data_IF_103518752043
#
_entry.id   IF_103518752043
#
_cell.length_a   1.000
_cell.length_b   1.000
_cell.length_c   1.000
_cell.angle_alpha   90.00
_cell.angle_beta   90.00
_cell.angle_gamma   90.00
#
_symmetry.space_group_name_H-M   'P 1'
#
loop_
_entity.id
_entity.type
_entity.pdbx_description
1 polymer ?
#
# COMPACT_ATOMS: atom_id res chain seq x y z
N UNK A 1 30.14 13.99 -22.38
CA UNK A 1 28.49 15.29 -23.03
C UNK A 1 27.70 15.58 -21.69
N UNK A 2 27.81 16.40 -20.81
CA UNK A 2 27.18 16.66 -20.08
C UNK A 2 25.92 17.57 -20.31
N UNK A 3 24.53 16.70 -19.85
CA UNK A 3 23.53 17.51 -19.98
C UNK A 3 22.76 16.99 -18.36
N UNK A 4 23.19 18.02 -17.96
CA UNK A 4 22.64 18.49 -16.16
C UNK A 4 21.98 19.78 -16.34
N UNK A 5 21.14 20.10 -17.17
CA UNK A 5 19.80 20.84 -16.79
C UNK A 5 19.41 20.88 -15.22
N UNK A 6 20.09 20.87 -14.13
CA UNK A 6 19.45 21.64 -13.01
C UNK A 6 18.29 22.80 -13.11
N UNK A 7 17.53 23.04 -13.50
CA UNK A 7 16.65 24.37 -13.67
C UNK A 7 15.97 24.07 -12.16
N UNK A 8 17.32 24.89 -11.36
CA UNK A 8 16.94 25.92 -10.32
C UNK A 8 15.40 26.44 -10.29
N UNK A 9 14.54 25.83 -10.54
CA UNK A 9 12.79 26.86 -9.90
C UNK A 9 12.80 27.69 -8.89
N UNK A 10 13.41 29.16 -9.23
CA UNK A 10 13.05 30.04 -7.69
C UNK A 10 11.66 29.88 -7.14
N UNK A 11 11.61 29.17 -6.17
CA UNK A 11 10.75 28.56 -5.22
C UNK A 11 10.14 30.10 -4.76
N UNK A 12 9.01 31.12 -5.10
CA UNK A 12 9.27 32.09 -4.32
C UNK A 12 8.37 31.96 -3.14
N UNK A 13 8.66 32.74 -2.12
CA UNK A 13 7.93 32.22 -0.39
C UNK A 13 6.58 32.27 -0.52
N UNK A 14 6.03 32.54 -1.05
CA UNK A 14 4.11 32.18 -1.20
C UNK A 14 4.31 30.72 -1.42
N UNK A 15 4.74 30.47 -2.17
CA UNK A 15 4.93 28.74 -2.89
C UNK A 15 5.17 27.87 -1.66
N UNK A 16 6.04 28.06 -1.04
CA UNK A 16 7.00 27.33 -0.40
C UNK A 16 6.01 27.39 1.37
N UNK A 17 5.40 28.49 1.48
CA UNK A 17 4.21 28.12 2.67
C UNK A 17 3.10 27.37 2.10
N UNK A 18 2.82 27.56 0.97
CA UNK A 18 1.72 26.46 0.66
C UNK A 18 2.03 25.34 0.22
N UNK A 19 3.13 24.50 0.06
CA UNK A 19 3.55 23.64 0.06
C UNK A 19 4.06 22.86 1.74
N UNK A 20 4.32 23.86 2.88
CA UNK A 20 4.34 23.46 4.34
C UNK A 20 3.09 23.02 4.70
N UNK A 21 1.49 23.97 4.15
CA UNK A 21 0.37 23.42 4.09
C UNK A 21 -0.08 22.68 3.88
N UNK A 22 0.30 22.09 2.44
CA UNK A 22 -0.56 21.05 2.03
C UNK A 22 0.44 19.49 2.54
N UNK A 23 1.38 19.56 2.90
CA UNK A 23 2.20 18.95 3.72
C UNK A 23 1.88 18.48 5.00
N UNK A 24 1.18 19.71 5.74
CA UNK A 24 0.75 19.44 7.37
C UNK A 24 -0.91 18.52 7.02
N UNK A 25 -1.62 19.34 5.95
CA UNK A 25 -2.38 18.79 5.77
C UNK A 25 -3.02 16.76 5.36
N UNK A 26 -1.67 16.61 4.49
CA UNK A 26 -1.52 15.29 4.30
C UNK A 26 -0.92 14.37 5.60
N UNK A 27 -0.21 14.95 6.70
CA UNK A 27 0.10 14.29 8.21
C UNK A 27 -1.05 13.91 8.74
N UNK A 28 -1.76 15.11 8.82
CA UNK A 28 -3.31 15.35 9.83
C UNK A 28 -4.18 13.97 8.82
N UNK A 29 -4.13 14.01 7.61
CA UNK A 29 -4.97 12.95 6.71
C UNK A 29 -4.75 11.77 7.21
N UNK A 30 -2.68 11.03 7.06
CA UNK A 30 -2.47 10.19 7.14
C UNK A 30 -3.05 9.62 8.94
N UNK A 31 -2.21 10.87 10.09
CA UNK A 31 -3.25 10.46 11.04
C UNK A 31 -4.32 9.57 11.04
N UNK A 32 -5.09 10.44 10.82
CA UNK A 32 -6.68 10.48 11.01
C UNK A 32 -6.84 9.01 10.02
N UNK A 33 -6.36 8.58 9.18
CA UNK A 33 -6.57 7.10 8.01
C UNK A 33 -6.19 5.92 9.09
N UNK A 34 -4.47 6.16 9.76
CA UNK A 34 -4.21 5.36 10.78
C UNK A 34 -5.13 5.06 12.13
N UNK A 35 -5.52 6.42 12.67
CA UNK A 35 -6.59 6.04 13.85
C UNK A 35 -7.47 4.90 13.44
N UNK A 36 -8.04 5.62 12.13
CA UNK A 36 -9.19 4.67 11.93
C UNK A 36 -9.15 3.25 11.90
N UNK A 37 -7.84 3.12 11.26
CA UNK A 37 -7.17 1.66 11.18
C UNK A 37 -7.17 0.90 12.59
N UNK A 38 -6.58 1.79 13.73
CA UNK A 38 -6.16 1.37 14.35
C UNK A 38 -7.76 0.76 15.53
N UNK A 39 -8.96 2.18 15.28
CA UNK A 39 -9.95 2.07 16.19
C UNK A 39 -10.97 0.41 15.14
N UNK A 40 -10.89 0.17 13.79
CA UNK A 40 -11.44 -1.16 13.20
C UNK A 40 -10.19 -2.23 13.98
N UNK A 41 -9.04 -2.32 14.01
CA UNK A 41 -8.49 -3.36 14.55
C UNK A 41 -8.70 -3.57 15.82
N UNK A 42 -9.46 -2.34 16.88
CA UNK A 42 -10.07 -2.94 18.10
C UNK A 42 -11.34 -3.18 18.23
N UNK A 43 -11.55 -2.61 16.99
CA UNK A 43 -13.40 -3.66 16.95
C UNK A 43 -13.22 -4.97 16.25
N UNK A 44 -12.59 -5.32 15.58
CA UNK A 44 -12.31 -6.66 15.17
C UNK A 44 -11.25 -7.68 16.28
N UNK A 45 -10.60 -6.77 17.14
CA UNK A 45 -10.55 -7.87 18.38
C UNK A 45 -11.52 -7.93 19.58
N UNK A 46 -12.21 -7.07 19.82
CA UNK A 46 -13.13 -7.04 20.94
C UNK A 46 -15.05 -7.15 20.45
N UNK A 47 -15.13 -6.72 19.61
CA UNK A 47 -16.25 -6.36 19.17
C UNK A 47 -17.25 -7.82 18.46
N UNK A 48 -18.24 -8.05 18.80
CA UNK A 48 -19.06 -9.26 18.10
C UNK A 48 -18.45 -10.09 18.43
N UNK A 49 -17.55 -11.20 19.10
CA UNK A 49 -16.57 -12.17 18.68
C UNK A 49 -17.33 -13.41 18.36
N UNK A 50 -16.95 -14.13 17.60
CA UNK A 50 -17.58 -15.45 17.48
C UNK A 50 -16.76 -17.00 17.15
N UNK A 51 -16.99 -17.74 17.57
CA UNK A 51 -16.18 -18.90 16.87
C UNK A 51 -16.98 -19.24 15.32
N UNK A 52 -16.68 -18.73 14.43
CA UNK A 52 -16.71 -18.54 12.79
C UNK A 52 -15.68 -18.92 11.83
N UNK A 53 -14.24 -19.29 12.21
CA UNK A 53 -13.30 -19.44 11.27
C UNK A 53 -13.01 -20.54 11.77
N UNK A 54 -12.16 -21.46 10.83
CA UNK A 54 -11.63 -23.09 10.80
C UNK A 54 -11.12 -23.39 12.25
N UNK A 55 -11.23 -24.07 12.92
CA UNK A 55 -10.67 -25.25 14.26
C UNK A 55 -11.55 -24.20 15.58
N UNK A 56 -12.50 -23.32 15.14
CA UNK A 56 -13.40 -22.68 15.96
C UNK A 56 -12.55 -21.60 16.23
N UNK A 57 -11.77 -20.63 15.47
CA UNK A 57 -11.26 -19.80 16.02
C UNK A 57 -11.81 -18.29 15.82
N UNK A 58 -12.08 -17.88 16.65
CA UNK A 58 -12.89 -16.36 16.94
C UNK A 58 -12.83 -15.55 16.29
N UNK A 59 -13.33 -15.32 15.91
CA UNK A 59 -13.51 -13.60 14.82
C UNK A 59 -14.49 -12.87 15.07
N UNK A 60 -13.80 -11.44 15.40
CA UNK A 60 -14.24 -10.27 15.11
C UNK A 60 -15.21 -9.83 14.35
N UNK A 61 -16.06 -8.80 14.78
CA UNK A 61 -17.21 -8.24 14.05
C UNK A 61 -17.98 -9.25 13.13
N UNK A 62 -17.94 -11.07 13.49
CA UNK A 62 -18.74 -12.05 13.05
C UNK A 62 -19.89 -11.63 12.56
N UNK A 63 -20.94 -10.61 12.87
CA UNK A 63 -21.81 -10.78 11.93
C UNK A 63 -21.58 -10.37 10.46
N UNK A 64 -20.96 -9.22 10.51
CA UNK A 64 -20.28 -8.89 8.85
C UNK A 64 -19.71 -9.70 8.11
N UNK A 65 -18.50 -10.04 8.92
CA UNK A 65 -17.64 -10.78 8.35
C UNK A 65 -18.65 -12.17 7.47
N UNK A 66 -19.06 -13.00 8.60
CA UNK A 66 -19.98 -14.25 8.20
C UNK A 66 -21.27 -13.72 7.07
N UNK A 67 -21.84 -12.77 7.20
CA UNK A 67 -22.88 -12.27 6.01
C UNK A 67 -21.86 -12.05 4.47
N UNK A 68 -20.93 -11.42 4.94
CA UNK A 68 -20.46 -11.21 3.63
C UNK A 68 -19.65 -12.69 3.08
N UNK A 69 -19.08 -13.35 3.44
CA UNK A 69 -18.29 -14.69 3.35
C UNK A 69 -19.31 -15.80 2.46
N UNK A 70 -20.96 -15.79 3.40
CA UNK A 70 -21.98 -16.53 2.78
C UNK A 70 -22.82 -15.50 1.32
N UNK A 71 -22.56 -14.57 1.18
CA UNK A 71 -22.76 -13.84 -0.02
C UNK A 71 -21.69 -14.04 -1.13
N UNK A 72 -20.40 -13.82 -0.86
CA UNK A 72 -19.26 -14.33 -2.09
C UNK A 72 -18.84 -15.43 -2.31
N UNK A 73 -18.97 -16.22 -0.68
CA UNK A 73 -18.19 -18.01 -1.13
C UNK A 73 -16.87 -17.72 -0.93
N UNK A 74 -16.71 -19.35 -1.71
CA UNK A 74 -15.03 -19.72 -2.07
C UNK A 74 -14.71 -19.70 -3.56
N UNK A 75 -13.72 -19.05 -4.31
CA UNK A 75 -13.55 -18.69 -5.42
C UNK A 75 -11.81 -19.02 -5.74
N UNK A 76 -10.77 -19.66 -6.16
CA UNK A 76 -9.98 -20.41 -5.72
C UNK A 76 -9.20 -19.35 -6.86
N UNK A 77 -9.82 -19.59 -7.97
CA UNK A 77 -9.31 -18.72 -9.16
C UNK A 77 -9.13 -17.41 -9.11
N UNK A 78 -9.99 -16.56 -8.47
CA UNK A 78 -9.53 -15.11 -7.83
C UNK A 78 -8.00 -15.05 -6.91
N UNK A 79 -8.06 -16.19 -6.27
CA UNK A 79 -7.38 -16.29 -5.09
C UNK A 79 -5.79 -16.16 -5.80
N UNK A 80 -5.49 -17.07 -6.65
CA UNK A 80 -4.32 -17.33 -7.82
C UNK A 80 -4.14 -16.38 -8.49
N UNK A 81 -5.31 -15.60 -9.36
CA UNK A 81 -5.29 -14.39 -10.17
C UNK A 81 -4.91 -13.05 -9.00
N UNK A 82 -5.22 -12.92 -8.11
CA UNK A 82 -4.90 -11.92 -7.41
C UNK A 82 -3.15 -12.26 -7.00
N UNK A 83 -2.56 -13.33 -6.48
CA UNK A 83 -1.65 -13.86 -6.22
C UNK A 83 -0.60 -13.56 -7.21
N UNK A 84 -0.84 -13.46 -8.80
CA UNK A 84 -0.15 -13.77 -9.56
C UNK A 84 -0.40 -11.54 -9.56
N UNK A 85 -1.04 -10.71 -9.67
CA UNK A 85 -1.19 -9.34 -9.46
C UNK A 85 0.14 -9.02 -8.27
N UNK A 86 -0.15 -9.39 -7.25
CA UNK A 86 1.12 -9.19 -5.97
C UNK A 86 2.23 -9.67 -6.44
N UNK A 87 2.92 -10.61 -7.17
CA UNK A 87 3.96 -10.75 -7.93
C UNK A 87 4.01 -9.62 -8.86
N UNK A 88 3.42 -8.90 -9.57
CA UNK A 88 3.24 -8.01 -10.62
C UNK A 88 4.22 -6.91 -10.25
N UNK A 89 2.68 -6.15 -8.80
CA UNK A 89 3.39 -5.38 -8.37
C UNK A 89 4.60 -5.23 -7.70
N UNK A 90 5.27 -6.25 -6.70
CA UNK A 90 6.69 -6.45 -6.48
C UNK A 90 7.47 -6.15 -7.71
N UNK A 91 7.36 -6.80 -8.95
CA UNK A 91 8.34 -6.48 -9.80
C UNK A 91 8.76 -5.02 -10.07
N UNK A 92 7.27 -4.25 -9.63
CA UNK A 92 7.35 -2.73 -9.85
C UNK A 92 8.49 -2.11 -8.52
N UNK A 93 8.35 -2.57 -7.42
CA UNK A 93 8.91 -2.59 -6.71
C UNK A 93 10.60 -2.33 -6.73
N UNK A 94 11.33 -3.95 -7.52
CA UNK A 94 12.08 -4.45 -7.44
C UNK A 94 12.72 -2.97 -8.60
N UNK A 95 11.99 -2.99 -9.68
CA UNK A 95 11.90 -2.06 -10.78
C UNK A 95 12.94 -0.53 -10.23
N UNK A 96 12.05 -0.19 -9.57
CA UNK A 96 12.83 1.07 -8.65
C UNK A 96 13.95 0.70 -7.99
N UNK A 97 13.94 -0.49 -7.06
CA UNK A 97 15.17 -0.63 -6.47
C UNK A 97 16.50 -0.99 -7.52
N UNK A 98 16.26 -1.45 -8.48
CA UNK A 98 16.94 -1.04 -9.75
C UNK A 98 17.53 0.09 -9.95
N UNK A 99 16.35 0.78 -10.11
CA UNK A 99 16.92 2.56 -10.74
C UNK A 99 17.74 3.47 -9.63
N UNK A 100 17.48 2.93 -8.24
CA UNK A 100 18.16 3.61 -7.31
C UNK A 100 19.91 2.79 -7.43
N UNK A 101 20.04 1.62 -7.36
CA UNK A 101 21.12 1.50 -7.26
C UNK A 101 21.96 1.32 -8.30
N UNK A 102 21.05 1.90 -10.13
CA UNK A 102 22.01 2.47 -10.77
C UNK A 102 22.47 3.78 -10.66
N UNK A 103 21.63 4.10 -10.26
CA UNK A 103 22.29 5.58 -9.58
C UNK A 103 22.94 5.75 -8.78
N UNK A 104 22.70 4.63 -7.83
CA UNK A 104 24.02 4.50 -6.57
C UNK A 104 25.26 4.13 -7.31
N UNK A 105 25.34 3.22 -8.28
CA UNK A 105 26.45 3.05 -8.73
C UNK A 105 27.26 4.04 -9.46
N UNK A 106 26.14 4.37 -10.66
CA UNK A 106 26.96 5.81 -11.48
C UNK A 106 27.45 6.99 -10.56
N UNK A 107 26.51 7.09 -9.66
CA UNK A 107 27.15 8.65 -8.81
C UNK A 107 27.75 8.63 -7.46
N UNK A 108 27.90 6.85 -7.36
CA UNK A 108 28.84 6.43 -6.14
C UNK A 108 28.85 7.18 -4.63
N UNK A 109 28.19 7.85 -4.59
CA UNK A 109 27.24 9.02 -3.34
C UNK A 109 25.60 8.58 -3.17
N UNK A 110 25.48 8.06 -2.12
CA UNK A 110 23.87 7.74 -1.75
C UNK A 110 23.52 9.20 -1.74
N UNK A 111 24.24 10.10 -1.49
CA UNK A 111 23.82 11.72 -0.92
C UNK A 111 23.11 12.51 -2.84
N UNK A 112 23.68 11.80 -3.68
CA UNK A 112 23.35 12.26 -5.18
C UNK A 112 22.57 11.18 -5.51
N UNK A 113 21.70 10.65 -4.84
CA UNK A 113 20.94 9.42 -5.86
C UNK A 113 19.24 10.49 -5.40
N UNK A 114 18.51 10.28 -6.14
CA UNK A 114 16.94 11.39 -6.26
C UNK A 114 16.38 10.98 -4.65
N UNK A 115 16.07 11.45 -4.31
CA UNK A 115 15.36 12.13 -2.98
C UNK A 115 14.64 11.27 -3.29
N UNK A 116 13.28 11.63 -4.22
CA UNK A 116 11.99 10.57 -4.13
C UNK A 116 12.41 9.00 -4.40
N UNK A 117 13.49 8.77 -5.12
CA UNK A 117 13.88 6.83 -5.08
C UNK A 117 14.19 6.71 -3.60
N UNK A 118 15.25 7.14 -3.33
CA UNK A 118 15.85 6.92 -1.70
C UNK A 118 14.48 6.86 -0.33
N UNK A 119 13.49 7.74 -0.64
CA UNK A 119 11.88 7.81 -0.10
C UNK A 119 10.84 6.72 -0.25
N UNK A 120 10.93 6.49 -1.68
CA UNK A 120 10.56 5.46 -2.15
C UNK A 120 10.95 4.04 -1.50
N UNK A 121 11.99 3.90 -1.47
CA UNK A 121 12.62 2.36 -0.75
C UNK A 121 12.16 2.54 0.66
N UNK A 122 12.58 3.56 1.36
CA UNK A 122 12.39 3.78 2.54
C UNK A 122 10.58 3.55 2.90
N UNK A 123 9.79 3.81 2.24
CA UNK A 123 8.39 3.26 2.04
C UNK A 123 8.12 2.08 1.70
N UNK A 124 8.82 1.20 0.68
CA UNK A 124 8.47 -0.22 0.56
C UNK A 124 9.47 -1.02 1.97
N UNK A 125 10.26 -0.36 2.35
CA UNK A 125 10.68 -1.07 3.41
C UNK A 125 9.62 -1.00 4.91
N UNK A 126 8.90 0.36 5.57
CA UNK A 126 8.11 0.30 6.24
C UNK A 126 6.86 -0.21 5.42
N UNK A 127 6.16 -0.66 4.24
CA UNK A 127 5.22 -1.51 4.08
C UNK A 127 6.02 -2.84 4.05
N UNK A 128 6.62 -3.21 3.76
CA UNK A 128 6.92 -4.44 4.51
C UNK A 128 7.29 -4.97 5.86
N UNK A 129 7.66 -3.49 6.89
CA UNK A 129 7.86 -4.19 7.88
C UNK A 129 6.40 -4.31 8.56
N UNK A 130 5.23 -3.29 8.28
CA UNK A 130 3.98 -3.64 8.48
C UNK A 130 3.08 -4.81 8.22
N UNK A 131 3.74 -5.89 6.91
CA UNK A 131 3.36 -6.68 6.08
C UNK A 131 3.67 -7.92 7.25
N UNK A 132 5.52 -8.18 7.88
CA UNK A 132 5.92 -8.41 8.67
C UNK A 132 5.51 -9.15 9.84
N UNK A 133 5.08 -7.69 10.50
CA UNK A 133 4.67 -7.35 11.73
C UNK A 133 3.20 -8.02 12.16
N UNK A 134 2.17 -8.02 10.71
CA UNK A 134 1.11 -8.58 10.76
C UNK A 134 1.05 -9.80 10.66
N UNK A 135 2.16 -10.58 10.11
CA UNK A 135 2.29 -12.32 10.14
C UNK A 135 2.52 -12.70 11.19
N UNK A 136 3.05 -11.60 12.16
CA UNK A 136 3.75 -12.80 13.71
C UNK A 136 2.38 -12.11 14.50
N UNK A 137 2.06 -10.87 14.72
CA UNK A 137 0.81 -10.62 15.30
C UNK A 137 -0.33 -11.04 14.91
N UNK A 138 -1.03 -12.22 15.00
CA UNK A 138 -2.04 -12.88 14.85
C UNK A 138 -3.22 -11.92 15.44
N UNK A 139 -4.31 -11.30 14.42
CA UNK A 139 -5.60 -10.53 14.80
C UNK A 139 -6.85 -11.52 14.59
N UNK A 140 -6.93 -12.16 13.09
CA UNK A 140 -8.01 -13.09 12.76
C UNK A 140 -7.29 -13.85 11.93
N UNK A 141 -7.64 -15.06 11.53
CA UNK A 141 -7.34 -16.18 10.97
C UNK A 141 -8.23 -16.02 9.82
N UNK A 142 -7.68 -17.09 8.49
CA UNK A 142 -8.43 -16.75 7.29
C UNK A 142 -9.53 -17.88 7.28
N UNK A 143 -10.47 -17.10 6.34
CA UNK A 143 -12.01 -17.88 6.61
C UNK A 143 -11.93 -19.31 6.02
N UNK A 144 -10.94 -19.93 5.54
CA UNK A 144 -10.44 -21.47 4.95
C UNK A 144 -9.63 -21.60 5.13
N UNK A 145 -8.69 -22.68 5.24
CA UNK A 145 -7.71 -23.81 5.16
C UNK A 145 -7.09 -23.46 4.30
N UNK A 146 -6.16 -23.07 3.37
CA UNK A 146 -5.34 -22.94 2.39
C UNK A 146 -4.00 -24.13 2.49
N UNK A 147 -3.75 -24.55 3.70
CA UNK A 147 -3.01 -25.76 3.70
C UNK A 147 -3.32 -26.43 4.91
N UNK A 148 -2.19 -27.24 5.54
CA UNK A 148 -2.62 -27.85 6.54
C UNK A 148 -2.58 -26.67 8.53
N UNK A 149 -2.14 -25.64 7.92
CA UNK A 149 -1.85 -25.04 9.06
C UNK A 149 -2.84 -23.60 8.94
N UNK A 150 -3.34 -23.00 10.54
CA UNK A 150 -4.23 -21.50 10.14
C UNK A 150 -3.30 -20.43 9.73
N UNK A 151 -3.83 -19.90 8.83
CA UNK A 151 -2.71 -18.94 8.47
C UNK A 151 -3.26 -17.14 8.72
N UNK A 152 -2.21 -16.60 9.49
CA UNK A 152 -3.23 -14.90 9.43
C UNK A 152 -3.76 -14.20 8.66
N UNK A 153 -4.40 -13.34 8.71
CA UNK A 153 -5.69 -12.71 7.31
C UNK A 153 -5.38 -11.58 7.39
N UNK A 154 -5.47 -10.86 8.77
CA UNK A 154 -5.34 -9.78 9.15
C UNK A 154 -4.35 -8.92 9.24
N UNK A 155 -4.30 -7.27 8.54
CA UNK A 155 -4.75 -6.97 7.74
C UNK A 155 -4.62 -7.62 6.36
N UNK A 156 -5.41 -7.59 5.30
CA UNK A 156 -5.13 -8.54 3.96
C UNK A 156 -3.74 -7.94 3.33
N UNK A 157 -2.69 -8.78 3.55
CA UNK A 157 -1.11 -8.68 3.22
C UNK A 157 -1.48 -8.26 1.41
N UNK A 158 -2.12 -8.42 0.83
CA UNK A 158 -1.87 -8.48 -0.80
C UNK A 158 -3.11 -7.08 -0.83
N UNK A 159 -3.81 -6.68 -0.10
CA UNK A 159 -4.31 -5.46 -0.09
C UNK A 159 -3.31 -4.54 -0.44
N UNK A 160 -2.33 -4.46 1.02
CA UNK A 160 -1.61 -3.87 1.45
C UNK A 160 -0.11 -3.35 -0.05
N UNK A 161 0.60 -4.50 -0.02
CA UNK A 161 1.47 -4.43 -1.20
C UNK A 161 0.87 -3.61 -2.06
N UNK A 162 -0.03 -4.11 -3.17
CA UNK A 162 -0.70 -4.43 -3.64
C UNK A 162 -0.95 -2.79 -4.35
N UNK A 163 -1.86 -1.97 -3.21
CA UNK A 163 -2.25 -0.35 -3.19
C UNK A 163 -1.21 0.28 -3.12
N UNK A 164 -0.08 -0.19 -2.18
CA UNK A 164 0.70 0.67 -1.38
C UNK A 164 1.89 1.14 -2.86
N UNK A 165 2.57 -0.24 -2.88
CA UNK A 165 3.37 -0.07 -4.23
C UNK A 165 2.70 0.25 -5.55
N UNK A 166 1.76 0.15 -6.32
CA UNK A 166 0.92 0.64 -6.98
C UNK A 166 0.82 2.15 -7.53
N UNK A 167 -0.09 2.55 -6.23
CA UNK A 167 0.04 4.02 -5.94
C UNK A 167 1.17 4.93 -6.44
N UNK A 168 1.98 4.74 -5.88
CA UNK A 168 3.77 4.98 -5.15
C UNK A 168 4.15 4.93 -6.87
N UNK A 169 4.02 3.74 -7.36
CA UNK A 169 4.44 3.60 -8.96
C UNK A 169 4.33 4.51 -9.62
N UNK A 170 2.74 4.56 -9.97
CA UNK A 170 1.97 5.73 -10.70
C UNK A 170 2.36 7.14 -10.46
N UNK A 171 2.93 7.38 -9.01
CA UNK A 171 3.52 8.67 -8.55
C UNK A 171 5.13 8.58 -9.26
N UNK A 172 5.22 7.77 -8.68
CA UNK A 172 6.89 7.71 -9.15
C UNK A 172 7.13 7.78 -10.71
N UNK A 173 6.49 6.80 -11.79
CA UNK A 173 6.88 7.01 -12.91
C UNK A 173 6.16 9.05 -13.67
N UNK A 174 5.19 8.77 -12.92
CA UNK A 174 5.11 10.83 -13.09
C UNK A 174 5.97 12.06 -13.11
N UNK A 175 7.03 10.97 -12.07
CA UNK A 175 7.88 12.29 -11.71
C UNK A 175 9.27 12.63 -12.43
N UNK A 176 9.18 10.86 -12.50
CA UNK A 176 10.75 10.71 -13.30
C UNK A 176 10.31 10.84 -15.09
N UNK A 177 9.17 10.52 -15.81
CA UNK A 177 8.62 11.09 -17.05
C UNK A 177 7.54 12.46 -17.07
N UNK A 178 7.79 13.37 -16.12
CA UNK A 178 7.15 14.44 -16.19
C UNK A 178 6.46 14.98 -17.49
N UNK A 179 7.51 14.80 -18.55
CA UNK A 179 6.58 15.45 -20.15
C UNK A 179 6.27 14.88 -20.54
N UNK A 180 5.48 13.23 -20.49
CA UNK A 180 5.04 11.96 -21.18
C UNK A 180 3.57 12.00 -20.28
N UNK A 181 2.84 13.07 -20.76
CA UNK A 181 1.54 12.94 -20.23
C UNK A 181 0.87 11.45 -20.54
N UNK A 182 1.08 11.23 -21.39
CA UNK A 182 0.15 9.78 -22.39
C UNK A 182 0.59 8.15 -21.31
N UNK A 183 1.81 8.80 -21.21
CA UNK A 183 2.46 7.40 -19.94
C UNK A 183 2.03 7.44 -18.57
N UNK A 184 2.27 8.65 -18.42
CA UNK A 184 1.45 8.85 -16.49
C UNK A 184 -0.07 8.39 -17.02
N UNK A 185 -0.94 8.90 -17.53
CA UNK A 185 -2.35 8.62 -17.94
C UNK A 185 -2.56 7.02 -17.75
N UNK A 186 -1.66 6.32 -18.70
CA UNK A 186 -1.62 5.24 -19.00
C UNK A 186 -0.91 4.23 -18.13
N UNK A 187 -0.33 4.29 -17.08
CA UNK A 187 0.19 3.89 -15.46
C UNK A 187 -0.75 4.18 -14.75
N UNK A 188 -1.26 5.01 -14.31
CA UNK A 188 -3.03 5.44 -13.32
C UNK A 188 -3.79 4.66 -13.79
N UNK A 189 -4.06 4.29 -15.24
CA UNK A 189 -5.28 3.40 -15.26
C UNK A 189 -4.91 2.10 -15.11
N UNK A 190 -3.32 1.68 -15.40
CA UNK A 190 -3.18 0.54 -14.93
C UNK A 190 -2.85 0.24 -13.37
N UNK A 191 -2.34 0.78 -12.77
CA UNK A 191 -2.28 1.18 -11.48
C UNK A 191 -4.13 0.87 -10.79
N UNK A 192 -4.93 1.62 -11.29
CA UNK A 192 -6.18 1.56 -10.69
C UNK A 192 -6.56 0.09 -10.82
N UNK A 193 -6.54 -0.11 -12.07
CA UNK A 193 -6.76 -1.66 -12.48
C UNK A 193 -6.30 -2.43 -11.50
N UNK A 194 -4.98 -2.61 -11.83
CA UNK A 194 -4.40 -3.39 -10.68
C UNK A 194 -4.86 -3.71 -9.31
N UNK A 195 -4.99 -2.64 -8.45
CA UNK A 195 -5.66 -2.25 -7.44
C UNK A 195 -7.37 -2.42 -7.29
N UNK A 196 -7.98 -1.73 -8.35
CA UNK A 196 -9.01 -2.88 -8.28
C UNK A 196 -9.52 -3.68 -8.09
N UNK A 197 -9.36 -4.63 -9.13
CA UNK A 197 -8.83 -6.24 -9.40
C UNK A 197 -8.09 -7.26 -7.97
N UNK A 198 -7.53 -6.25 -8.00
CA UNK A 198 -6.62 -6.90 -6.46
C UNK A 198 -7.81 -7.00 -5.21
N UNK A 199 -8.41 -5.95 -4.53
CA UNK A 199 -9.07 -5.57 -3.75
C UNK A 199 -10.56 -6.15 -3.85
N UNK A 200 -11.27 -6.11 -4.73
CA UNK A 200 -12.21 -6.92 -5.37
C UNK A 200 -11.92 -8.83 -5.51
N UNK A 201 -10.85 -9.05 -6.25
CA UNK A 201 -10.67 -10.29 -6.24
C UNK A 201 -10.32 -11.26 -5.14
N UNK A 202 -9.46 -10.04 -4.15
CA UNK A 202 -9.22 -10.98 -2.66
C UNK A 202 -10.58 -10.91 -1.65
N UNK A 203 -11.61 -10.25 -2.28
CA UNK A 203 -12.89 -10.35 -1.46
C UNK A 203 -13.74 -11.19 -1.99
N UNK A 204 -13.68 -11.42 -3.26
CA UNK A 204 -14.38 -12.25 -3.83
C UNK A 204 -13.60 -14.18 -3.96
N UNK A 205 -11.99 -14.14 -3.86
CA UNK A 205 -11.33 -15.22 -3.47
C UNK A 205 -12.16 -15.92 -1.84
N UNK A 206 -12.84 -15.54 -1.68
CA UNK A 206 -13.13 -15.76 0.31
C UNK A 206 -12.24 -16.44 0.69
N UNK A 207 -11.10 -15.90 0.89
CA UNK A 207 -9.82 -16.36 1.57
C UNK A 207 -9.76 -15.27 2.96
N UNK A 208 -9.92 -14.08 2.47
CA UNK A 208 -10.04 -13.09 3.66
C UNK A 208 -11.65 -12.32 3.71
N UNK A 209 -11.40 -12.44 5.65
CA UNK A 209 -12.75 -11.40 5.71
C UNK A 209 -13.05 -10.27 5.46
N UNK A 210 -14.09 -9.75 5.22
CA UNK A 210 -14.52 -8.46 4.77
C UNK A 210 -13.96 -7.13 5.44
N UNK A 211 -13.41 -7.58 6.96
CA UNK A 211 -12.47 -6.60 7.56
C UNK A 211 -11.22 -6.47 7.19
N UNK A 212 -10.77 -7.51 6.96
CA UNK A 212 -9.25 -7.49 6.11
C UNK A 212 -9.13 -6.89 4.81
N UNK A 213 -10.01 -6.96 4.48
CA UNK A 213 -9.64 -5.80 2.81
C UNK A 213 -9.94 -4.78 3.69
N UNK A 214 -11.20 -4.34 4.53
CA UNK A 214 -10.57 -3.07 4.72
C UNK A 214 -9.54 -2.02 5.44
N UNK A 215 -9.25 -3.30 6.43
CA UNK A 215 -8.17 -2.96 7.22
C UNK A 215 -7.07 -2.78 6.67
N UNK A 216 -6.46 -3.83 5.12
CA UNK A 216 -5.76 -3.53 4.25
C UNK A 216 -5.36 -2.09 3.68
N UNK A 217 -7.05 -1.65 3.23
CA UNK A 217 -7.38 -0.48 2.17
C UNK A 217 -6.84 1.38 3.19
N UNK A 218 -7.44 0.88 4.89
CA UNK A 218 -7.19 1.86 5.81
C UNK A 218 -5.77 2.19 5.58
N UNK A 219 -5.03 1.06 5.80
CA UNK A 219 -3.57 1.09 6.47
C UNK A 219 -2.79 1.45 4.89
N UNK A 220 -3.12 1.47 3.84
CA UNK A 220 -2.30 1.30 2.91
C UNK A 220 -2.40 3.08 2.38
N UNK A 221 -3.94 3.33 2.60
CA UNK A 221 -4.20 4.74 2.76
C UNK A 221 -3.26 5.75 3.48
N UNK A 222 -3.48 5.29 4.77
CA UNK A 222 -2.37 5.93 5.50
C UNK A 222 -1.30 5.99 5.24
N UNK A 223 -0.43 5.01 4.88
CA UNK A 223 0.98 5.01 4.33
C UNK A 223 0.79 5.67 3.23
N UNK A 224 0.24 5.60 2.35
CA UNK A 224 0.13 6.29 0.69
C UNK A 224 0.04 7.85 1.12
N UNK A 225 -1.07 8.32 2.10
CA UNK A 225 -1.23 10.13 2.45
C UNK A 225 0.05 10.07 3.12
N UNK A 226 1.40 9.37 3.74
CA UNK A 226 2.41 9.80 4.52
C UNK A 226 3.42 9.70 3.66
N UNK A 227 3.56 8.99 2.47
CA UNK A 227 4.15 8.93 1.84
C UNK A 227 4.25 10.57 1.10
N UNK A 228 3.09 11.12 0.66
CA UNK A 228 2.53 12.18 -0.43
C UNK A 228 3.33 13.24 0.61
N UNK A 229 3.08 12.95 1.73
CA UNK A 229 3.05 14.16 3.33
C UNK A 229 4.15 14.28 3.27
N UNK A 230 5.68 13.38 3.18
CA UNK A 230 7.21 13.14 3.20
C UNK A 230 7.65 14.07 1.89
N UNK A 231 6.80 13.34 0.87
CA UNK A 231 7.44 14.16 -0.45
C UNK A 231 7.14 15.22 -0.71
N UNK A 232 6.10 16.15 -0.11
CA UNK A 232 5.73 17.66 -0.13
C UNK A 232 6.45 18.17 1.15
N UNK A 233 6.74 17.92 1.71
CA UNK A 233 7.86 18.20 2.52
C UNK A 233 9.07 18.34 1.96
N UNK A 234 9.58 17.76 1.41
CA UNK A 234 11.07 17.43 1.25
C UNK A 234 11.70 18.67 -0.56
N UNK A 235 10.22 18.50 -1.06
CA UNK A 235 9.94 19.48 -2.59
C UNK A 235 9.85 21.00 -1.67
N UNK A 236 9.64 21.13 -0.32
CA UNK A 236 9.59 22.89 0.22
C UNK A 236 10.69 22.92 0.87
N UNK A 237 11.67 21.77 1.26
CA UNK A 237 13.56 22.26 1.84
C UNK A 237 14.13 22.30 0.23
#
# INVERSE_FOLDING_TARGET
>A
MNCGIRVAVKIQEGDLITMKWKAKRYFILAGLLFFFFVLLTLCVTCVDTKPIGPEETVIGLASINHFVFRLVGVNLIWYYVTDWLGVIAVLFAVGFGCVGLCQLIGRKDIRKVDRSIVTLGLFYLLTMACYLFFEQVVINYRPVLLGEELEASYPSSHTILVVCIMDTAAMQICRLFSDKKKLYLGMKCVSMLLIVVTVIGRLLSGVHWFTDIVGGLLLSGALIVLYRAVIVYLEGE
#
